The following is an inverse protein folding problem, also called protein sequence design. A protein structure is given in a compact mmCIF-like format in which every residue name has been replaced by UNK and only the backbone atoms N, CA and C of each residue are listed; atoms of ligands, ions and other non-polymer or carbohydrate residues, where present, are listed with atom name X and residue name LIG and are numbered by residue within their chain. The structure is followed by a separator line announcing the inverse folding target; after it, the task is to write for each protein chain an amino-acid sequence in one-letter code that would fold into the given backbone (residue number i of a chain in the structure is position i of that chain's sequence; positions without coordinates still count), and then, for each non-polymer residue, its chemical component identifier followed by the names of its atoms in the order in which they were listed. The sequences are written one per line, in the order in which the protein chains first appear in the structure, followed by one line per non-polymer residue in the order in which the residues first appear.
data_IF_906967989411
#
_entry.id   IF_906967989411
#
_cell.length_a   1.000
_cell.length_b   1.000
_cell.length_c   1.000
_cell.angle_alpha   90.00
_cell.angle_beta   90.00
_cell.angle_gamma   90.00
#
_symmetry.space_group_name_H-M   'P 1'
#
loop_
_entity.id
_entity.type
_entity.pdbx_description
1 polymer ?
#
# COMPACT_ATOMS: atom_id res chain seq x y z
N UNK A 1 47.49 5.89 53.25
CA UNK A 1 46.31 5.52 52.99
C UNK A 1 46.29 5.94 51.57
N UNK A 2 46.07 5.20 50.81
CA UNK A 2 45.39 4.70 49.52
C UNK A 2 44.63 4.95 49.02
N UNK A 3 44.18 5.73 47.56
CA UNK A 3 42.93 5.56 47.59
C UNK A 3 43.44 6.43 46.09
N UNK A 4 42.87 6.12 44.85
CA UNK A 4 42.05 5.21 44.30
C UNK A 4 42.41 5.32 42.55
N UNK A 5 43.14 4.93 42.06
CA UNK A 5 43.09 5.22 40.39
C UNK A 5 41.55 5.01 39.34
N UNK A 6 41.22 5.65 39.25
CA UNK A 6 40.17 5.45 38.05
C UNK A 6 40.56 4.57 37.14
N UNK A 7 39.92 3.42 36.69
CA UNK A 7 40.46 2.60 35.36
C UNK A 7 40.06 3.51 34.39
N UNK A 8 40.36 4.38 33.64
CA UNK A 8 40.48 4.80 31.97
C UNK A 8 40.20 3.36 31.09
N UNK A 9 39.09 2.99 30.38
CA UNK A 9 38.99 1.90 30.03
C UNK A 9 37.90 1.45 29.34
N UNK A 10 36.50 1.86 28.99
CA UNK A 10 35.24 1.88 28.34
C UNK A 10 35.46 1.72 26.77
N UNK A 11 36.29 0.45 27.01
CA UNK A 11 35.88 -0.72 25.28
C UNK A 11 34.65 -0.28 24.81
N UNK A 12 34.81 0.77 23.67
CA UNK A 12 33.05 0.86 22.94
C UNK A 12 32.65 -0.89 22.09
N UNK A 13 32.23 -1.27 22.71
CA UNK A 13 31.56 -2.44 22.42
C UNK A 13 30.50 -1.86 20.58
N UNK A 14 30.80 -2.58 20.04
CA UNK A 14 30.03 -2.04 18.93
C UNK A 14 28.50 -2.66 18.91
N UNK A 15 27.70 -1.66 19.07
CA UNK A 15 26.17 -1.80 18.71
C UNK A 15 25.27 -2.67 17.51
N UNK A 16 26.66 -2.51 16.54
CA UNK A 16 26.53 -3.15 15.04
C UNK A 16 27.14 -4.77 15.22
N UNK A 17 26.22 -5.40 15.16
CA UNK A 17 26.46 -6.54 14.98
C UNK A 17 27.39 -7.30 13.57
N UNK A 18 28.72 -7.83 13.29
CA UNK A 18 29.12 -7.96 12.71
C UNK A 18 28.23 -9.43 12.49
N UNK A 19 27.67 -9.84 11.25
CA UNK A 19 27.17 -10.90 10.64
C UNK A 19 28.85 -11.70 10.11
N UNK A 20 28.68 -12.95 10.41
CA UNK A 20 29.99 -13.66 9.74
C UNK A 20 29.96 -13.76 8.36
N UNK A 21 31.43 -14.46 8.08
CA UNK A 21 31.60 -14.80 6.82
C UNK A 21 30.99 -14.43 5.65
N UNK A 22 31.25 -13.18 4.32
CA UNK A 22 30.36 -12.74 3.74
C UNK A 22 29.68 -13.58 2.93
N UNK A 23 28.39 -13.91 2.77
CA UNK A 23 27.69 -15.26 1.46
C UNK A 23 27.11 -13.67 0.81
N UNK A 24 27.02 -13.88 -0.57
CA UNK A 24 26.75 -13.04 -1.33
C UNK A 24 25.09 -13.22 -1.71
N UNK A 25 24.82 -14.27 -1.34
CA UNK A 25 23.31 -14.52 -0.64
C UNK A 25 22.64 -13.97 0.93
N UNK A 26 23.63 -13.43 1.68
CA UNK A 26 22.82 -13.14 3.08
C UNK A 26 22.20 -12.09 2.66
N UNK A 27 21.24 -11.38 1.68
CA UNK A 27 20.13 -10.17 1.50
C UNK A 27 19.17 -11.32 1.22
N UNK A 28 19.18 -12.51 1.44
CA UNK A 28 18.06 -13.27 1.36
C UNK A 28 17.84 -14.58 2.35
N UNK A 29 19.09 -14.04 3.73
CA UNK A 29 19.08 -14.79 4.85
C UNK A 29 18.11 -15.14 5.96
N UNK A 30 17.13 -14.23 5.49
CA UNK A 30 15.82 -14.14 6.27
C UNK A 30 15.01 -15.64 6.51
N UNK A 31 14.35 -15.82 7.25
CA UNK A 31 13.63 -17.58 8.01
C UNK A 31 12.40 -17.62 7.52
N UNK A 32 11.43 -16.43 6.90
CA UNK A 32 10.03 -16.45 6.01
C UNK A 32 9.95 -17.18 4.83
N UNK A 33 8.80 -17.15 4.96
CA UNK A 33 8.40 -17.75 4.10
C UNK A 33 8.37 -17.63 2.54
N UNK A 34 8.62 -15.88 2.47
CA UNK A 34 8.91 -15.09 1.06
C UNK A 34 10.56 -15.49 0.27
N UNK A 35 11.21 -15.57 1.44
CA UNK A 35 12.62 -15.54 1.07
C UNK A 35 13.04 -17.30 1.07
N UNK A 36 12.39 -18.32 1.33
CA UNK A 36 12.71 -19.47 0.93
C UNK A 36 11.90 -19.49 -0.13
N UNK A 37 10.76 -19.34 -0.36
CA UNK A 37 9.94 -19.30 -2.01
C UNK A 37 10.96 -18.85 -3.19
N UNK A 38 11.70 -17.47 -2.87
CA UNK A 38 12.41 -16.51 -3.93
C UNK A 38 13.94 -17.64 -3.59
N UNK A 39 14.19 -18.07 -2.88
CA UNK A 39 15.91 -19.02 -3.23
C UNK A 39 15.32 -20.12 -3.32
N UNK A 40 14.19 -21.00 -3.63
CA UNK A 40 13.24 -21.79 -4.21
C UNK A 40 13.30 -21.75 -4.99
N UNK A 41 12.62 -20.73 -5.93
CA UNK A 41 12.05 -20.46 -7.40
C UNK A 41 13.21 -20.78 -8.69
N UNK A 42 12.96 -21.27 -9.60
CA UNK A 42 14.32 -21.46 -10.64
C UNK A 42 13.98 -20.61 -11.76
N UNK A 43 15.40 -18.90 -11.32
CA UNK A 43 15.58 -17.90 -11.94
C UNK A 43 16.72 -18.17 -13.07
N UNK A 44 16.81 -18.99 -13.49
CA UNK A 44 17.92 -18.88 -14.73
C UNK A 44 17.21 -18.75 -16.22
N UNK A 45 15.75 -19.34 -16.42
CA UNK A 45 15.29 -18.61 -17.11
C UNK A 45 13.95 -17.77 -16.88
N UNK A 46 14.33 -17.16 -16.39
CA UNK A 46 13.19 -16.18 -15.68
C UNK A 46 14.03 -14.61 -15.74
N UNK A 47 13.31 -14.02 -16.30
CA UNK A 47 14.09 -11.92 -16.62
C UNK A 47 14.35 -11.35 -15.69
N UNK A 48 14.26 -12.00 -14.65
CA UNK A 48 15.43 -11.76 -13.09
C UNK A 48 17.07 -11.93 -13.43
N UNK A 49 17.16 -13.61 -14.25
CA UNK A 49 18.09 -14.41 -13.79
C UNK A 49 18.33 -14.57 -12.53
N UNK A 50 19.76 -15.62 -12.75
CA UNK A 50 19.85 -16.51 -11.20
C UNK A 50 20.23 -15.25 -10.06
N UNK A 51 20.05 -15.39 -8.65
CA UNK A 51 20.00 -14.47 -8.22
C UNK A 51 21.03 -14.09 -7.71
N UNK A 52 22.32 -14.79 -8.18
CA UNK A 52 23.91 -14.38 -7.77
C UNK A 52 24.08 -13.20 -9.13
N UNK A 53 23.83 -13.06 -9.25
CA UNK A 53 23.53 -12.17 -11.08
C UNK A 53 22.70 -10.78 -10.57
N UNK A 54 21.93 -10.84 -9.33
CA UNK A 54 20.70 -9.82 -9.63
C UNK A 54 22.06 -8.65 -8.99
N UNK A 55 21.70 -6.93 -9.59
CA UNK A 55 21.78 -5.64 -9.51
C UNK A 55 22.04 -5.69 -7.72
N UNK A 56 23.20 -4.73 -7.07
CA UNK A 56 22.85 -4.42 -5.65
C UNK A 56 21.54 -3.78 -5.20
N UNK A 57 21.34 -2.60 -6.38
CA UNK A 57 20.19 -2.08 -5.61
C UNK A 57 18.97 -3.09 -5.29
N UNK A 58 19.16 -4.19 -6.53
CA UNK A 58 18.12 -4.76 -6.41
C UNK A 58 18.24 -5.81 -5.01
N UNK A 59 19.08 -6.31 -4.64
CA UNK A 59 19.52 -7.13 -3.44
C UNK A 59 19.01 -5.99 -2.17
N UNK A 60 19.93 -5.00 -2.09
CA UNK A 60 19.58 -4.03 -1.01
C UNK A 60 18.11 -3.70 -0.80
N UNK A 61 17.04 -3.50 -1.78
CA UNK A 61 15.86 -3.44 -1.46
C UNK A 61 14.91 -4.71 -1.19
N UNK A 62 15.18 -5.70 -1.59
CA UNK A 62 15.02 -7.21 -1.37
C UNK A 62 15.22 -7.56 0.11
N UNK A 63 16.32 -7.05 0.62
CA UNK A 63 16.96 -7.72 2.00
C UNK A 63 15.94 -6.50 3.05
N UNK A 64 15.85 -5.09 2.57
CA UNK A 64 14.90 -4.31 3.49
C UNK A 64 13.47 -4.87 3.34
N UNK A 65 12.76 -5.13 2.31
CA UNK A 65 11.06 -5.73 2.29
C UNK A 65 10.84 -6.75 3.16
N UNK A 66 12.07 -7.93 3.20
CA UNK A 66 12.12 -9.81 3.86
C UNK A 66 12.44 -9.02 4.84
N UNK A 67 12.94 -8.08 5.69
CA UNK A 67 12.94 -7.94 6.67
C UNK A 67 12.02 -6.96 7.59
N UNK A 68 11.65 -6.23 6.65
CA UNK A 68 10.28 -4.82 6.74
C UNK A 68 9.23 -6.01 7.55
N UNK A 69 8.22 -5.44 8.54
CA UNK A 69 7.32 -6.01 9.38
C UNK A 69 6.01 -5.40 8.82
N UNK A 70 6.21 -4.51 7.57
CA UNK A 70 4.88 -3.35 7.11
C UNK A 70 4.64 -4.70 5.75
N UNK A 71 3.65 -4.63 5.22
CA UNK A 71 3.38 -5.01 3.96
C UNK A 71 4.37 -4.37 2.78
N UNK A 72 5.15 -5.45 2.26
CA UNK A 72 5.92 -4.64 1.40
C UNK A 72 6.27 -5.27 -0.03
N UNK A 73 6.42 -4.58 -1.08
CA UNK A 73 6.64 -5.09 -2.58
C UNK A 73 7.58 -4.18 -3.27
N UNK A 74 8.34 -5.39 -4.04
CA UNK A 74 9.23 -4.28 -5.08
C UNK A 74 8.96 -4.79 -6.63
N UNK A 75 8.26 -3.64 -7.35
CA UNK A 75 8.24 -4.01 -8.99
C UNK A 75 9.47 -3.91 -9.47
N UNK A 76 10.05 -4.94 -10.33
CA UNK A 76 11.80 -4.71 -10.90
C UNK A 76 11.33 -4.90 -12.40
N UNK A 77 12.20 -3.78 -12.96
CA UNK A 77 12.72 -4.18 -14.33
C UNK A 77 11.10 -3.59 -14.97
N UNK A 78 11.33 -3.46 -16.73
CA UNK A 78 10.63 -2.92 -17.47
C UNK A 78 9.36 -3.79 -17.75
N UNK A 79 9.11 -4.74 -17.28
CA UNK A 79 7.53 -5.34 -16.83
C UNK A 79 7.15 -5.21 -15.63
N UNK A 80 7.78 -4.62 -14.43
CA UNK A 80 7.32 -4.12 -13.21
C UNK A 80 7.55 -5.31 -12.71
N UNK A 81 7.74 -6.23 -12.31
CA UNK A 81 7.66 -7.85 -11.37
C UNK A 81 7.87 -7.69 -10.47
N UNK A 82 6.88 -8.70 -9.86
CA UNK A 82 6.75 -8.47 -7.95
C UNK A 82 7.45 -9.51 -7.65
N UNK A 83 8.43 -9.15 -6.18
CA UNK A 83 8.77 -9.70 -5.29
C UNK A 83 8.34 -8.92 -4.06
N UNK A 84 8.36 -9.53 -3.03
CA UNK A 84 7.35 -9.11 -1.70
C UNK A 84 7.69 -10.28 -0.58
N UNK A 85 7.66 -9.39 0.56
CA UNK A 85 7.49 -9.89 1.65
C UNK A 85 6.38 -10.89 2.07
N UNK A 86 6.97 -11.89 3.43
CA UNK A 86 5.54 -12.20 3.90
C UNK A 86 4.30 -11.30 4.39
N UNK A 87 4.21 -10.45 5.03
CA UNK A 87 3.46 -9.48 4.95
C UNK A 87 2.41 -8.85 3.90
N UNK A 88 3.04 -8.90 2.69
CA UNK A 88 2.18 -8.72 1.72
C UNK A 88 1.78 -9.32 0.72
N UNK A 89 2.35 -11.20 1.42
CA UNK A 89 1.45 -12.00 0.81
C UNK A 89 -0.23 -12.16 0.78
N UNK A 90 -0.80 -11.81 2.05
CA UNK A 90 -2.03 -12.12 2.15
C UNK A 90 -3.06 -10.91 0.90
N UNK A 91 -2.53 -9.83 0.66
CA UNK A 91 -3.11 -8.92 0.06
C UNK A 91 -3.56 -9.60 -1.31
N UNK A 92 -2.77 -9.95 -2.86
CA UNK A 92 -3.51 -10.40 -3.70
C UNK A 92 -4.52 -11.68 -2.92
N UNK A 93 -4.78 -11.97 -2.60
CA UNK A 93 -5.42 -12.88 -1.98
C UNK A 93 -5.12 -14.64 -3.21
N UNK A 94 -6.05 -15.29 -3.87
CA UNK A 94 -5.57 -16.52 -4.53
C UNK A 94 -4.47 -16.74 -5.49
N UNK A 95 -4.10 -14.81 -5.88
CA UNK A 95 -3.10 -15.31 -6.82
C UNK A 95 -1.31 -15.74 -6.33
N UNK A 96 -1.72 -15.39 -4.65
CA UNK A 96 -0.34 -15.89 -4.11
C UNK A 96 0.00 -17.78 -3.94
N UNK A 97 0.62 -18.03 -4.59
CA UNK A 97 1.77 -17.62 -4.43
C UNK A 97 2.69 -17.07 -5.76
N UNK A 98 1.95 -17.51 -7.09
CA UNK A 98 1.93 -17.42 -8.30
C UNK A 98 2.38 -15.73 -8.67
N UNK A 99 1.74 -14.80 -8.19
CA UNK A 99 2.57 -13.57 -8.09
C UNK A 99 3.80 -13.08 -8.05
N UNK A 100 4.64 -14.21 -7.43
CA UNK A 100 6.33 -13.89 -6.99
C UNK A 100 6.53 -14.17 -8.73
N UNK A 101 7.19 -13.24 -8.79
CA UNK A 101 7.57 -12.98 -10.52
C UNK A 101 7.08 -12.57 -11.32
N UNK A 102 5.63 -12.88 -10.82
CA UNK A 102 4.65 -12.02 -12.52
C UNK A 102 4.97 -10.96 -12.47
N UNK A 103 4.06 -10.26 -13.56
CA UNK A 103 4.02 -9.42 -13.74
C UNK A 103 2.93 -8.31 -13.33
N UNK A 104 3.16 -7.37 -12.78
CA UNK A 104 2.25 -6.16 -12.27
C UNK A 104 0.81 -6.39 -12.55
N UNK A 105 1.19 -5.95 -14.16
CA UNK A 105 -0.24 -5.78 -14.78
C UNK A 105 -1.13 -6.88 -14.83
N UNK A 106 -0.59 -8.45 -14.67
CA UNK A 106 -1.02 -9.64 -14.66
C UNK A 106 -1.93 -10.06 -13.28
N UNK A 107 -0.53 -9.49 -12.26
CA UNK A 107 -1.48 -9.37 -11.27
C UNK A 107 -2.30 -8.19 -10.59
N UNK A 108 -2.63 -7.54 -11.21
CA UNK A 108 -3.35 -6.04 -10.74
C UNK A 108 -4.35 -5.89 -11.89
N UNK A 109 -5.20 -7.29 -12.49
CA UNK A 109 -5.67 -6.70 -14.16
C UNK A 109 -6.54 -5.92 -13.50
N UNK A 110 -7.52 -6.47 -12.04
CA UNK A 110 -8.55 -5.11 -11.99
C UNK A 110 -8.30 -3.66 -11.91
N UNK A 111 -7.47 -3.65 -10.68
CA UNK A 111 -7.09 -2.64 -11.20
C UNK A 111 -6.07 -2.17 -11.39
N UNK A 112 -5.67 -2.22 -13.04
CA UNK A 112 -4.17 -2.03 -12.99
C UNK A 112 -4.72 -0.06 -13.71
N UNK A 113 -5.82 -0.13 -14.07
CA UNK A 113 -6.42 1.11 -14.62
C UNK A 113 -6.12 1.95 -13.71
N UNK A 114 -6.08 1.78 -11.96
CA UNK A 114 -6.08 2.70 -11.21
C UNK A 114 -4.38 2.82 -10.94
N UNK A 115 -3.77 1.59 -10.94
CA UNK A 115 -2.08 1.80 -10.38
C UNK A 115 -0.78 2.14 -11.64
N UNK A 116 -1.08 1.71 -13.06
CA UNK A 116 -0.53 2.00 -13.98
C UNK A 116 -0.15 3.52 -14.35
N UNK A 117 -0.96 4.26 -14.04
CA UNK A 117 -0.81 6.13 -14.08
C UNK A 117 0.27 6.33 -12.83
N UNK A 118 0.03 5.75 -11.66
CA UNK A 118 0.44 6.42 -10.79
C UNK A 118 2.29 5.67 -10.65
N UNK A 119 2.48 4.32 -11.53
CA UNK A 119 3.86 3.69 -11.87
C UNK A 119 4.30 4.48 -12.95
N UNK A 120 3.88 4.49 -13.87
CA UNK A 120 4.13 5.92 -14.89
C UNK A 120 4.64 7.00 -14.65
N UNK A 121 3.84 7.80 -13.61
CA UNK A 121 4.51 9.32 -13.09
C UNK A 121 5.34 9.13 -12.24
N UNK A 122 5.37 8.23 -11.48
CA UNK A 122 6.71 7.85 -10.83
C UNK A 122 8.12 7.59 -11.71
N UNK A 123 7.89 6.91 -13.05
CA UNK A 123 9.05 6.35 -13.55
C UNK A 123 9.45 7.65 -13.91
N UNK A 124 8.64 8.30 -14.37
CA UNK A 124 9.32 9.70 -15.24
C UNK A 124 9.36 10.66 -14.47
N UNK A 125 8.67 10.98 -13.53
CA UNK A 125 9.48 12.23 -12.37
C UNK A 125 10.28 11.71 -11.63
N UNK A 126 10.49 10.60 -11.53
CA UNK A 126 11.26 10.23 -10.22
C UNK A 126 11.30 10.68 -8.53
N UNK A 127 9.97 11.14 -8.62
CA UNK A 127 9.43 11.48 -7.21
C UNK A 127 8.59 10.41 -6.84
N UNK A 128 8.59 10.32 -5.78
CA UNK A 128 7.89 9.32 -4.81
C UNK A 128 6.61 9.85 -4.68
N UNK A 129 5.71 8.71 -4.51
CA UNK A 129 4.19 9.30 -3.87
C UNK A 129 3.55 8.58 -2.40
N UNK A 130 2.60 9.47 -2.15
CA UNK A 130 2.23 8.54 -0.80
C UNK A 130 0.77 8.92 -1.09
N UNK A 131 -0.56 7.69 -0.88
CA UNK A 131 -1.56 8.31 -1.02
C UNK A 131 -2.41 7.35 -0.02
N UNK A 132 -3.64 8.24 0.50
CA UNK A 132 -3.98 8.08 1.65
C UNK A 132 -5.87 7.62 1.75
N UNK A 133 -6.16 6.75 2.28
CA UNK A 133 -7.58 6.21 1.83
C UNK A 133 -7.47 5.64 0.33
N UNK A 134 -7.14 5.71 -0.72
CA UNK A 134 -7.45 4.95 -1.78
C UNK A 134 -8.67 3.72 -2.09
N UNK A 135 -9.17 4.07 -2.95
CA UNK A 135 -10.33 3.24 -3.13
C UNK A 135 -9.38 2.64 -4.05
N UNK A 136 -9.40 1.16 -3.98
CA UNK A 136 -8.82 -0.13 -4.86
C UNK A 136 -10.57 -0.93 -4.82
N UNK A 137 -11.05 -1.31 -6.06
CA UNK A 137 -11.84 -2.73 -5.87
C UNK A 137 -11.10 -3.84 -6.45
N UNK A 138 -10.62 -4.30 -5.51
CA UNK A 138 -9.99 -5.74 -5.58
C UNK A 138 -11.14 -6.68 -6.19
N UNK A 139 -10.65 -7.40 -7.03
CA UNK A 139 -11.48 -9.00 -6.88
C UNK A 139 -10.37 -10.08 -6.34
N UNK A 140 -10.74 -10.68 -5.17
CA UNK A 140 -10.33 -11.61 -4.44
C UNK A 140 -11.32 -12.62 -4.50
N UNK A 141 -11.28 -13.88 -4.24
CA UNK A 141 -12.07 -15.46 -3.85
C UNK A 141 -13.52 -14.66 -4.87
N UNK A 142 -13.73 -14.55 -6.19
CA UNK A 142 -14.44 -15.07 -6.90
C UNK A 142 -15.95 -13.73 -6.51
N UNK A 143 -15.56 -12.43 -6.08
CA UNK A 143 -16.62 -11.25 -6.10
C UNK A 143 -15.37 -10.01 -5.81
N UNK A 144 -15.80 -8.78 -6.18
CA UNK A 144 -15.23 -7.59 -6.27
C UNK A 144 -15.57 -7.44 -4.62
N UNK A 145 -13.92 -6.81 -4.15
CA UNK A 145 -14.29 -6.10 -2.92
C UNK A 145 -13.55 -4.49 -2.88
N UNK A 146 -14.78 -4.18 -2.15
CA UNK A 146 -14.50 -2.65 -1.63
C UNK A 146 -13.35 -2.43 -0.95
N UNK A 147 -12.19 -2.01 -0.72
CA UNK A 147 -10.82 -1.97 -0.33
C UNK A 147 -10.30 -0.59 -0.35
N UNK A 148 -9.85 -0.22 0.87
CA UNK A 148 -9.39 1.28 1.18
C UNK A 148 -7.66 1.23 1.54
N UNK A 149 -6.82 1.65 1.06
CA UNK A 149 -5.38 1.88 1.16
C UNK A 149 -4.36 3.08 1.27
N UNK A 150 -3.65 3.06 2.23
CA UNK A 150 -2.68 3.77 2.52
C UNK A 150 -1.50 3.26 2.16
N UNK A 151 -0.60 3.62 1.24
CA UNK A 151 0.53 3.36 0.28
C UNK A 151 1.12 4.54 -0.16
N UNK A 152 2.41 4.01 -0.42
CA UNK A 152 3.81 4.73 -0.80
C UNK A 152 4.62 4.00 -1.90
N UNK A 153 5.37 4.51 -2.78
CA UNK A 153 5.48 4.00 -3.81
C UNK A 153 6.65 5.06 -4.30
N UNK A 154 8.42 4.03 -3.86
CA UNK A 154 9.16 5.19 -3.75
C UNK A 154 10.07 4.44 -4.86
N UNK A 155 10.84 5.55 -5.99
CA UNK A 155 11.47 4.86 -7.15
C UNK A 155 12.60 4.67 -6.71
N UNK A 156 12.95 2.98 -7.07
CA UNK A 156 14.42 2.60 -6.76
C UNK A 156 15.36 2.69 -8.22
N UNK A 157 16.62 3.43 -7.89
CA UNK A 157 17.48 4.44 -8.71
C UNK A 157 19.05 3.13 -8.94
N UNK A 158 18.92 2.77 -10.14
CA UNK A 158 20.45 2.49 -9.71
C UNK A 158 21.48 3.19 -10.45
N UNK A 159 23.04 2.80 -9.95
CA UNK A 159 23.93 3.18 -9.79
C UNK A 159 24.38 4.60 -11.14
N UNK A 160 23.69 4.32 -12.22
CA UNK A 160 23.67 4.99 -13.68
C UNK A 160 22.22 6.41 -13.33
N UNK A 161 22.44 6.07 -11.77
CA UNK A 161 20.59 7.43 -11.73
C UNK A 161 19.44 6.87 -12.69
N UNK A 162 19.66 5.74 -13.41
CA UNK A 162 17.96 5.41 -13.73
C UNK A 162 17.08 4.65 -13.15
N UNK A 163 15.63 5.07 -13.44
CA UNK A 163 14.64 4.37 -12.53
C UNK A 163 14.62 2.52 -12.96
N UNK A 164 14.64 1.86 -12.01
CA UNK A 164 14.72 0.39 -12.40
C UNK A 164 14.11 -0.31 -11.99
N UNK A 165 13.05 0.24 -10.90
CA UNK A 165 11.82 -0.51 -9.72
C UNK A 165 10.83 0.78 -9.58
N UNK A 166 10.19 0.08 -8.50
CA UNK A 166 9.27 0.72 -7.65
C UNK A 166 9.52 -0.09 -6.34
N UNK A 167 9.62 0.60 -4.96
CA UNK A 167 9.41 -0.05 -3.79
C UNK A 167 8.16 0.71 -3.04
N UNK A 168 7.27 -0.18 -3.01
CA UNK A 168 5.79 -0.88 -2.60
C UNK A 168 5.93 -0.90 -0.98
N UNK A 169 5.38 -0.07 0.02
CA UNK A 169 4.91 -0.46 1.19
C UNK A 169 3.61 0.19 1.39
N UNK A 170 2.49 -0.81 2.13
CA UNK A 170 1.02 -0.07 2.43
C UNK A 170 0.36 -0.87 3.08
N UNK A 171 -0.73 -0.73 3.99
CA UNK A 171 -1.93 -1.30 4.29
C UNK A 171 -2.87 -0.76 4.07
N UNK A 172 -3.67 -1.83 4.79
CA UNK A 172 -5.49 -1.56 4.05
C UNK A 172 -5.96 -0.70 5.13
N UNK A 173 -6.60 -0.10 5.11
CA UNK A 173 -7.51 0.88 6.27
C UNK A 173 -9.05 0.67 5.43
N UNK A 174 -9.45 -0.40 5.15
CA UNK A 174 -10.71 -0.65 4.76
C UNK A 174 -12.08 -0.73 5.87
N UNK A 175 -11.36 -1.40 7.48
CA UNK A 175 -12.27 -1.39 8.15
C UNK A 175 -12.52 -0.11 8.81
N UNK A 176 -11.49 0.66 8.65
CA UNK A 176 -11.74 2.45 9.17
C UNK A 176 -12.11 2.96 8.89
N UNK A 177 -12.66 3.33 7.54
CA UNK A 177 -13.45 3.99 6.00
C UNK A 177 -14.92 3.81 6.19
N UNK A 178 -14.82 2.44 6.39
CA UNK A 178 -16.32 1.78 6.70
C UNK A 178 -16.83 1.97 7.86
N UNK A 179 -16.12 1.80 9.01
CA UNK A 179 -16.69 2.41 10.05
C UNK A 179 -17.05 3.90 10.34
N UNK A 180 -16.28 4.58 9.56
CA UNK A 180 -16.23 5.88 9.13
C UNK A 180 -17.75 6.24 8.77
N UNK A 181 -17.43 6.05 7.59
CA UNK A 181 -18.80 5.87 6.65
C UNK A 181 -19.99 5.64 7.26
N UNK A 182 -20.38 4.42 8.15
CA UNK A 182 -21.22 3.96 8.82
C UNK A 182 -22.02 4.74 10.22
N UNK A 183 -21.17 5.59 10.73
CA UNK A 183 -21.15 5.88 11.95
C UNK A 183 -21.61 7.26 11.04
N UNK A 184 -21.09 8.19 9.69
CA UNK A 184 -21.58 8.97 9.25
C UNK A 184 -23.09 9.07 9.27
N UNK A 185 -22.91 7.74 8.48
CA UNK A 185 -24.66 7.59 7.53
C UNK A 185 -25.86 7.67 8.76
N UNK A 186 -25.59 6.87 9.98
CA UNK A 186 -26.19 6.82 10.76
C UNK A 186 -26.58 8.17 11.58
N UNK A 187 -25.69 8.99 11.99
CA UNK A 187 -25.89 10.56 12.41
C UNK A 187 -26.96 11.23 11.26
N UNK A 188 -26.75 11.13 9.85
CA UNK A 188 -27.18 11.70 8.81
C UNK A 188 -28.87 10.90 9.05
N UNK A 189 -28.74 9.59 9.01
CA UNK A 189 -30.50 9.54 9.05
C UNK A 189 -31.33 9.51 10.31
N UNK A 190 -30.13 9.54 11.55
CA UNK A 190 -31.66 10.24 12.76
C UNK A 190 -31.73 11.75 12.91
N UNK A 191 -30.41 12.28 12.17
CA UNK A 191 -31.02 13.98 12.00
C UNK A 191 -32.11 14.25 11.03
N UNK A 192 -32.23 13.50 9.79
CA UNK A 192 -33.68 12.95 8.71
C UNK A 192 -34.52 12.79 9.63
N UNK A 193 -35.03 11.84 10.48
CA UNK A 193 -36.14 11.28 10.99
C UNK A 193 -36.53 11.89 12.04
N UNK A 194 -35.57 12.94 12.83
CA UNK A 194 -35.51 14.09 13.81
C UNK A 194 -36.96 15.09 13.01
N UNK A 195 -35.87 15.57 11.90
CA UNK A 195 -36.55 16.66 11.10
C UNK A 195 -38.12 16.65 10.74
N UNK A 196 -37.70 15.09 10.18
CA UNK A 196 -39.72 14.33 9.58
C UNK A 196 -40.29 14.17 10.66
N UNK A 197 -39.84 14.02 12.19
CA UNK A 197 -40.58 14.23 13.25
C UNK A 197 -41.10 15.35 13.82
N UNK A 198 -40.26 16.93 13.14
CA UNK A 198 -40.95 17.72 13.93
C UNK A 198 -41.49 18.50 12.52
N UNK A 199 -41.35 17.95 12.01
CA UNK A 199 -42.21 18.62 10.68
C UNK A 199 -44.11 17.87 10.57
N UNK A 200 -43.81 16.81 11.06
CA UNK A 200 -45.51 16.28 11.63
C UNK A 200 -46.05 16.56 12.52
N UNK A 201 -45.21 17.05 13.49
CA UNK A 201 -46.16 18.10 14.41
C UNK A 201 -46.30 19.05 14.27
N UNK A 202 -45.26 20.17 13.69
CA UNK A 202 -45.45 21.36 13.21
C UNK A 202 -46.70 21.34 12.51
N UNK A 203 -46.96 20.67 10.89
CA UNK A 203 -48.20 20.18 10.51
C UNK A 203 -49.54 19.80 10.79
N UNK A 204 -49.03 19.19 11.64
CA UNK A 204 -50.58 18.74 12.63
C UNK A 204 -51.29 19.97 13.68
N UNK A 205 -50.53 21.19 13.34
CA UNK A 205 -50.97 22.34 14.03
C UNK A 205 -51.94 23.57 12.82
N UNK A 206 -51.58 23.33 11.50
CA UNK A 206 -51.84 24.16 10.46
C UNK A 206 -52.21 23.33 8.60
N UNK A 207 -53.46 22.96 9.03
CA UNK A 207 -53.90 22.24 7.39
C UNK A 207 -53.90 23.49 6.30
N UNK A 208 -52.58 22.94 5.68
CA UNK A 208 -52.88 23.33 4.17
C UNK A 208 -51.65 24.20 4.34
N UNK A 209 -50.48 23.14 3.25
CA UNK A 209 -49.40 23.45 2.28
C UNK A 209 -48.86 22.18 1.81
N UNK A 210 -49.68 21.56 0.05
CA UNK A 210 -49.29 20.21 -0.11
C UNK A 210 -47.74 20.50 -1.06
N UNK A 211 -46.98 19.37 -0.95
CA UNK A 211 -46.36 18.29 -2.39
C UNK A 211 -45.06 20.00 -2.78
N UNK A 212 -44.07 19.98 -2.12
CA UNK A 212 -42.44 19.82 -2.93
C UNK A 212 -41.16 19.70 -2.03
N UNK A 213 -41.33 19.07 -1.08
CA UNK A 213 -40.28 18.90 -0.59
C UNK A 213 -39.13 17.52 0.00
N UNK A 214 -39.63 16.92 -0.98
CA UNK A 214 -39.29 15.08 -1.06
C UNK A 214 -38.15 15.36 -1.86
N UNK A 215 -38.39 16.06 -2.97
CA UNK A 215 -36.95 15.43 -4.06
C UNK A 215 -35.49 16.18 -3.85
N UNK A 216 -35.67 16.92 -2.89
CA UNK A 216 -34.23 17.61 -2.86
C UNK A 216 -33.60 17.12 -1.51
N UNK A 217 -33.05 15.86 -1.31
CA UNK A 217 -32.78 15.58 0.04
C UNK A 217 -32.07 13.98 -0.88
N UNK A 218 -32.62 13.18 -1.99
CA UNK A 218 -31.71 12.15 -2.64
C UNK A 218 -30.57 12.46 -3.45
N UNK A 219 -30.46 13.40 -3.90
CA UNK A 219 -29.22 13.48 -4.88
C UNK A 219 -28.04 14.13 -4.12
N UNK A 220 -27.88 14.66 -3.45
CA UNK A 220 -26.80 14.97 -2.47
C UNK A 220 -25.70 13.72 -1.83
N UNK A 221 -26.04 12.82 -1.87
CA UNK A 221 -25.51 12.16 -1.22
C UNK A 221 -24.89 10.45 -2.03
N UNK A 222 -24.61 10.75 -3.38
CA UNK A 222 -23.87 9.64 -4.20
C UNK A 222 -22.32 10.28 -4.44
N UNK A 223 -21.55 9.89 -4.09
CA UNK A 223 -20.24 10.04 -3.68
C UNK A 223 -19.29 10.06 -5.07
N UNK A 224 -19.79 10.85 -6.02
CA UNK A 224 -19.04 10.97 -7.29
C UNK A 224 -17.56 12.08 -7.51
N UNK A 225 -18.26 13.14 -6.16
CA UNK A 225 -17.20 14.20 -5.87
C UNK A 225 -15.60 14.24 -5.24
N UNK A 226 -15.61 13.32 -4.41
CA UNK A 226 -14.46 12.56 -4.23
C UNK A 226 -13.80 12.06 -4.87
N UNK A 227 -13.94 11.15 -5.69
CA UNK A 227 -12.90 10.74 -7.00
C UNK A 227 -11.87 12.06 -7.80
N UNK A 228 -12.80 13.18 -8.15
CA UNK A 228 -12.20 14.43 -8.50
C UNK A 228 -11.34 15.25 -7.75
N UNK A 229 -11.26 15.46 -6.45
CA UNK A 229 -10.61 15.65 -5.44
C UNK A 229 -9.30 15.20 -4.75
N UNK A 230 -9.19 13.97 -5.11
CA UNK A 230 -7.75 13.31 -5.00
C UNK A 230 -6.68 13.13 -6.27
N UNK A 231 -7.22 13.62 -7.51
CA UNK A 231 -6.48 13.88 -8.41
C UNK A 231 -6.33 15.26 -8.85
N UNK A 232 -6.90 16.12 -8.44
CA UNK A 232 -6.41 17.71 -8.11
C UNK A 232 -5.47 17.93 -7.08
N UNK A 233 -4.84 17.21 -6.72
CA UNK A 233 -3.60 17.73 -5.96
C UNK A 233 -2.38 17.48 -6.15
N UNK A 234 -1.94 17.02 -7.32
CA UNK A 234 -0.93 17.09 -8.27
C UNK A 234 -0.78 18.14 -9.63
N UNK A 235 -1.22 19.22 -9.05
CA UNK A 235 -0.98 20.49 -10.62
C UNK A 235 -0.40 21.74 -9.33
N UNK A 236 1.08 21.78 -8.73
CA UNK A 236 1.67 23.04 -9.13
C UNK A 236 2.58 22.77 -9.45
N UNK A 237 3.74 23.38 -9.77
CA UNK A 237 5.21 23.10 -10.85
C UNK A 237 6.12 22.73 -9.36
#
# INVERSE_FOLDING_TARGET
MAAEALPAGGRSASVLRKQSVYDPMDFLAGNGEMAQRIRSYDWRDHSFGPPETWPQTLRSALSIALNSAFPTAIYWGPELRLLYNDAWAPIPGPRHPDALGARAQDVWADIWHIIQPQFAQIIGSGKGMFLEDQLLPMSRYGFEEETYWNYSFTPLRAEDGRIVGIFNSGNETTERVIETRNAEGLVALNQGLRACGQYRRGAGAGAGASGQAVEGIADRHVGADDIRRQTGRLRDP
#
